data_IF_077688023989
#
_entry.id   IF_077688023989
#
_cell.length_a   1.000
_cell.length_b   1.000
_cell.length_c   1.000
_cell.angle_alpha   90.00
_cell.angle_beta   90.00
_cell.angle_gamma   90.00
#
_symmetry.space_group_name_H-M   'P 1'
#
loop_
_entity.id
_entity.type
_entity.pdbx_description
1 polymer ?
#
# COMPACT_ATOMS: atom_id res chain seq x y z
N UNK A 1 -50.59 -22.72 -2.88
CA UNK A 1 -50.11 -23.85 -3.99
C UNK A 1 -49.39 -24.40 -3.53
N UNK A 2 -48.84 -24.61 -2.12
CA UNK A 2 -47.83 -25.10 -1.28
C UNK A 2 -48.53 -26.07 -0.70
N UNK A 3 -49.71 -26.18 -0.31
CA UNK A 3 -50.36 -27.58 0.64
C UNK A 3 -51.07 -28.59 -0.44
N UNK A 4 -50.46 -28.83 -1.76
CA UNK A 4 -50.63 -29.98 -2.66
C UNK A 4 -49.36 -30.94 -2.99
N UNK A 5 -48.43 -30.24 -2.11
CA UNK A 5 -46.71 -31.24 -2.08
C UNK A 5 -46.72 -32.90 -1.28
N UNK A 6 -46.16 -33.58 -1.82
CA UNK A 6 -46.15 -34.59 -0.80
C UNK A 6 -44.86 -34.04 0.20
N UNK A 7 -44.69 -34.51 1.27
CA UNK A 7 -43.65 -34.41 2.56
C UNK A 7 -42.70 -34.39 1.45
N UNK A 8 -41.73 -35.65 1.03
CA UNK A 8 -41.23 -35.81 0.34
C UNK A 8 -40.79 -34.53 -0.73
N UNK A 9 -41.55 -33.92 -1.06
CA UNK A 9 -41.38 -32.97 -2.46
C UNK A 9 -40.78 -31.57 -1.46
N UNK A 10 -41.42 -31.40 -0.46
CA UNK A 10 -41.21 -30.25 0.53
C UNK A 10 -39.76 -30.24 1.40
N UNK A 11 -39.06 -31.62 1.43
CA UNK A 11 -37.62 -31.42 2.15
C UNK A 11 -36.86 -31.64 0.65
N UNK A 12 -37.22 -31.87 -0.31
CA UNK A 12 -35.95 -32.02 -1.72
C UNK A 12 -36.12 -30.47 -1.98
N UNK A 13 -37.32 -29.42 -1.57
CA UNK A 13 -37.34 -28.11 -2.05
C UNK A 13 -36.75 -26.99 -0.80
N UNK A 14 -36.58 -27.55 -0.14
CA UNK A 14 -35.95 -26.81 1.07
C UNK A 14 -34.34 -27.15 1.36
N UNK A 15 -34.11 -28.64 0.62
CA UNK A 15 -32.66 -28.85 0.26
C UNK A 15 -32.03 -28.03 -0.79
N UNK A 16 -32.66 -28.15 -2.15
CA UNK A 16 -32.69 -27.01 -3.15
C UNK A 16 -32.50 -25.85 -2.72
N UNK A 17 -33.25 -25.30 -1.54
CA UNK A 17 -33.36 -23.82 -1.24
C UNK A 17 -31.92 -24.25 -0.85
N UNK A 18 -31.56 -24.81 0.36
CA UNK A 18 -30.10 -24.41 0.81
C UNK A 18 -28.71 -24.23 -0.13
N UNK A 19 -28.96 -25.93 -1.12
CA UNK A 19 -28.03 -25.18 -1.84
C UNK A 19 -28.02 -24.19 -3.02
N UNK A 20 -29.03 -23.46 -3.31
CA UNK A 20 -28.95 -22.07 -3.93
C UNK A 20 -28.63 -21.11 -3.01
N UNK A 21 -28.59 -21.00 -1.89
CA UNK A 21 -28.29 -19.94 -1.00
C UNK A 21 -26.56 -20.28 -0.68
N UNK A 22 -26.22 -21.32 -0.70
CA UNK A 22 -24.94 -21.65 -0.46
C UNK A 22 -24.12 -21.66 -2.30
N UNK A 23 -24.67 -21.66 -3.08
CA UNK A 23 -24.17 -21.17 -4.52
C UNK A 23 -24.00 -19.69 -4.46
N UNK A 24 -25.11 -19.01 -3.88
CA UNK A 24 -24.83 -17.47 -4.28
C UNK A 24 -23.81 -17.24 -3.10
N UNK A 25 -23.87 -17.69 -2.02
CA UNK A 25 -22.41 -17.10 -1.27
C UNK A 25 -21.13 -17.43 -1.44
N UNK A 26 -21.00 -18.64 -2.25
CA UNK A 26 -19.59 -18.73 -3.06
C UNK A 26 -19.45 -17.88 -4.24
N UNK A 27 -20.62 -17.67 -4.88
CA UNK A 27 -20.41 -16.71 -6.22
C UNK A 27 -20.42 -15.10 -5.52
N UNK A 28 -20.78 -14.88 -4.66
CA UNK A 28 -20.52 -13.33 -4.01
C UNK A 28 -19.25 -13.05 -3.59
N UNK A 29 -18.84 -14.28 -2.92
CA UNK A 29 -17.16 -14.31 -2.21
C UNK A 29 -16.26 -14.42 -3.36
N UNK A 30 -16.38 -15.34 -4.44
CA UNK A 30 -15.58 -14.86 -5.96
C UNK A 30 -15.51 -13.88 -6.51
N UNK A 31 -16.33 -12.67 -6.71
CA UNK A 31 -16.96 -11.63 -6.52
C UNK A 31 -16.12 -10.39 -5.91
N UNK A 32 -15.84 -10.48 -4.77
CA UNK A 32 -15.17 -10.04 -3.52
C UNK A 32 -13.68 -9.75 -4.19
N UNK A 33 -13.16 -11.06 -4.22
CA UNK A 33 -11.86 -10.99 -4.34
C UNK A 33 -10.65 -10.00 -4.67
N UNK A 34 -11.27 -9.36 -5.74
CA UNK A 34 -10.79 -8.30 -6.66
C UNK A 34 -10.90 -7.02 -5.99
N UNK A 35 -11.60 -6.82 -4.82
CA UNK A 35 -11.80 -5.42 -4.25
C UNK A 35 -10.57 -5.70 -3.16
N UNK A 36 -10.79 -6.93 -2.46
CA UNK A 36 -9.26 -7.22 -1.66
C UNK A 36 -7.91 -7.00 -1.90
N UNK A 37 -7.76 -7.64 -3.27
CA UNK A 37 -6.67 -7.15 -4.01
C UNK A 37 -5.98 -5.91 -4.63
N UNK A 38 -6.95 -4.93 -4.56
CA UNK A 38 -6.93 -3.81 -4.88
C UNK A 38 -6.73 -2.69 -3.44
N UNK A 39 -7.35 -3.41 -2.42
CA UNK A 39 -6.90 -2.52 -1.07
C UNK A 39 -5.68 -3.07 -0.53
N UNK A 40 -5.32 -4.16 -0.67
CA UNK A 40 -4.14 -4.82 -0.64
C UNK A 40 -3.25 -3.14 -1.20
N UNK A 41 -2.95 -3.64 -2.97
CA UNK A 41 -2.06 -3.14 -3.86
C UNK A 41 -1.85 -1.50 -3.10
N UNK A 42 -2.65 -0.83 -3.07
CA UNK A 42 -2.57 0.31 -2.36
C UNK A 42 -2.08 1.03 -0.98
N UNK A 43 -2.29 0.00 -0.07
CA UNK A 43 -1.82 0.05 0.80
C UNK A 43 0.00 -0.48 0.92
N UNK A 44 0.12 -1.41 0.03
CA UNK A 44 1.38 -1.20 -0.53
C UNK A 44 1.96 -0.32 -1.48
N UNK A 45 1.37 0.27 -1.81
CA UNK A 45 1.57 1.74 -2.90
C UNK A 45 1.97 2.64 -1.74
N UNK A 46 1.17 2.85 -0.41
CA UNK A 46 1.42 4.02 0.30
C UNK A 46 2.75 3.39 1.08
N UNK A 47 2.92 2.15 1.88
CA UNK A 47 4.51 2.23 1.87
C UNK A 47 5.42 2.15 1.32
N UNK A 48 5.26 1.84 0.21
CA UNK A 48 6.49 2.35 -0.51
C UNK A 48 6.69 3.90 -0.70
N UNK A 49 5.89 4.67 -0.57
CA UNK A 49 5.40 6.23 -0.84
C UNK A 49 6.34 6.91 0.39
N UNK A 50 5.60 6.31 1.66
CA UNK A 50 6.06 6.57 2.81
C UNK A 50 7.46 6.15 3.36
N UNK A 51 8.46 4.83 3.33
CA UNK A 51 9.56 5.13 2.58
C UNK A 51 10.46 5.59 2.50
N UNK A 52 9.78 5.61 0.92
CA UNK A 52 10.83 6.59 -0.01
C UNK A 52 11.17 7.78 0.47
N UNK A 53 9.79 8.42 1.22
CA UNK A 53 10.00 9.96 1.49
C UNK A 53 10.76 9.55 3.18
N UNK A 54 10.62 8.74 3.69
CA UNK A 54 11.46 8.26 4.59
C UNK A 54 12.84 8.91 4.76
N UNK A 55 13.31 8.41 3.56
CA UNK A 55 14.72 7.79 3.08
C UNK A 55 15.41 9.02 2.51
N UNK A 56 14.57 9.66 1.97
CA UNK A 56 14.80 10.94 1.36
C UNK A 56 15.07 11.93 2.52
N UNK A 57 14.12 12.18 3.42
CA UNK A 57 13.87 13.10 4.41
C UNK A 57 15.67 12.68 5.47
N UNK A 58 15.92 11.35 5.74
CA UNK A 58 17.29 10.66 6.91
C UNK A 58 18.27 11.25 5.61
N UNK A 59 18.26 11.52 4.35
CA UNK A 59 19.39 12.05 3.75
C UNK A 59 19.33 13.80 3.98
N UNK A 60 18.33 14.13 3.76
CA UNK A 60 18.48 16.15 4.26
C UNK A 60 19.04 16.31 5.72
N UNK A 61 18.57 15.25 6.55
CA UNK A 61 19.06 15.46 7.84
C UNK A 61 20.44 15.29 7.74
N UNK A 62 20.88 14.23 7.16
CA UNK A 62 22.85 13.65 6.98
C UNK A 62 23.54 14.95 6.11
N UNK A 63 22.62 15.96 5.35
CA UNK A 63 22.98 17.07 4.71
C UNK A 63 23.19 18.04 5.87
N UNK A 64 22.36 18.49 6.51
CA UNK A 64 22.30 19.43 7.07
C UNK A 64 23.30 19.39 8.74
N UNK A 65 23.10 18.11 9.20
CA UNK A 65 23.77 17.75 10.25
C UNK A 65 25.45 17.96 9.43
N UNK A 66 26.17 17.17 8.78
CA UNK A 66 27.31 17.53 8.06
C UNK A 66 27.77 19.20 7.85
N UNK A 67 27.04 19.68 7.32
CA UNK A 67 27.04 20.97 7.34
C UNK A 67 27.32 22.02 8.80
N UNK A 68 26.29 21.96 9.31
CA UNK A 68 26.50 22.08 10.42
C UNK A 68 27.37 21.71 11.46
N UNK A 69 27.99 20.55 11.22
CA UNK A 69 29.51 20.01 11.67
C UNK A 69 30.84 20.62 11.54
N UNK A 70 30.99 20.97 9.90
CA UNK A 70 31.90 21.47 9.02
C UNK A 70 31.84 23.41 9.60
N UNK A 71 30.98 24.08 9.39
CA UNK A 71 30.56 25.23 9.96
C UNK A 71 31.03 25.60 11.52
N UNK A 72 30.71 24.72 12.56
CA UNK A 72 31.03 24.54 14.22
C UNK A 72 32.65 24.51 14.15
N UNK A 73 33.18 23.55 13.63
CA UNK A 73 34.80 23.00 14.05
C UNK A 73 35.52 23.11 12.64
N UNK A 74 35.41 23.55 11.37
CA UNK A 74 36.75 23.66 10.41
C UNK A 74 36.90 22.60 10.05
N UNK A 75 36.36 21.16 10.40
CA UNK A 75 37.15 20.24 10.13
C UNK A 75 36.31 19.51 8.96
N UNK A 76 36.92 19.26 7.83
CA UNK A 76 36.86 18.76 6.31
C UNK A 76 35.93 17.22 6.64
N UNK A 77 36.06 16.25 7.59
CA UNK A 77 35.81 14.95 8.43
C UNK A 77 33.94 15.07 8.28
N UNK A 78 33.31 16.48 9.38
CA UNK A 78 32.10 17.15 9.02
C UNK A 78 31.35 16.73 7.97
N UNK A 79 31.71 17.00 6.49
CA UNK A 79 30.98 17.04 5.51
C UNK A 79 30.89 15.62 4.86
N UNK A 80 32.30 14.33 5.61
CA UNK A 80 31.26 13.17 4.89
C UNK A 80 29.82 12.87 5.09
N UNK A 81 29.28 13.12 5.76
CA UNK A 81 27.67 12.81 6.26
C UNK A 81 26.53 13.98 4.85
N UNK A 82 27.45 14.75 4.64
CA UNK A 82 27.06 16.15 3.51
C UNK A 82 27.00 15.65 2.05
N UNK A 83 28.07 14.92 1.99
CA UNK A 83 28.72 14.46 0.57
C UNK A 83 27.58 13.08 0.14
N UNK A 84 27.68 12.50 0.94
CA UNK A 84 27.12 10.98 1.46
C UNK A 84 25.60 11.17 1.30
N UNK A 85 25.10 11.84 1.57
CA UNK A 85 23.86 12.30 1.50
C UNK A 85 23.18 13.12 0.42
N UNK A 86 23.97 14.04 0.14
CA UNK A 86 23.41 14.39 -1.05
C UNK A 86 23.17 13.30 -2.59
N UNK A 87 24.65 12.67 -2.50
CA UNK A 87 24.40 11.30 -3.84
C UNK A 87 23.42 10.85 -3.53
N UNK A 88 22.84 10.03 -2.28
CA UNK A 88 21.83 9.30 -1.90
C UNK A 88 20.65 9.79 -1.91
N UNK A 89 20.28 11.61 -1.79
CA UNK A 89 19.19 12.01 -2.37
C UNK A 89 19.08 12.17 -3.32
N UNK A 90 20.26 12.39 -4.24
CA UNK A 90 19.65 12.64 -6.21
C UNK A 90 19.21 11.25 -6.21
N UNK A 91 19.32 10.19 -5.95
CA UNK A 91 19.14 9.01 -6.25
C UNK A 91 18.08 8.47 -5.31
N UNK A 92 17.57 9.23 -4.46
CA UNK A 92 15.91 8.78 -4.05
C UNK A 92 15.08 9.49 -4.82
N UNK A 93 15.26 10.67 -4.51
CA UNK A 93 14.05 11.99 -4.97
C UNK A 93 13.39 11.52 -6.60
N UNK A 94 13.88 10.97 -7.28
CA UNK A 94 13.54 10.79 -8.77
C UNK A 94 12.65 9.83 -8.30
N UNK A 95 13.03 8.70 -7.71
CA UNK A 95 11.85 7.10 -7.24
C UNK A 95 10.73 7.83 -6.14
N UNK A 96 10.96 9.09 -5.79
CA UNK A 96 9.86 8.92 -4.93
C UNK A 96 9.02 10.35 -5.94
N UNK A 97 9.07 11.34 -6.13
CA UNK A 97 8.22 11.79 -7.35
C UNK A 97 7.88 10.73 -8.51
N UNK A 98 8.39 9.99 -9.07
CA UNK A 98 7.97 9.24 -9.84
C UNK A 98 6.67 8.08 -9.19
N UNK A 99 6.57 8.21 -8.02
CA UNK A 99 5.76 6.68 -6.93
C UNK A 99 4.51 8.02 -6.81
N UNK A 100 4.58 9.10 -6.82
CA UNK A 100 3.70 10.10 -6.19
C UNK A 100 2.96 10.84 -7.30
N UNK A 101 3.12 10.57 -8.94
CA UNK A 101 3.15 11.45 -10.18
C UNK A 101 1.42 11.35 -10.61
N UNK A 102 0.90 10.38 -9.82
CA UNK A 102 -0.80 10.35 -9.78
C UNK A 102 -1.21 10.81 -8.96
N UNK A 103 -0.42 12.00 -7.94
CA UNK A 103 -1.36 12.70 -6.96
C UNK A 103 -0.68 13.57 -7.09
N UNK A 104 -1.44 14.81 -7.93
CA UNK A 104 -1.45 16.05 -7.61
C UNK A 104 -0.92 17.32 -6.41
N UNK A 105 -1.58 16.83 -5.55
CA UNK A 105 -1.21 17.00 -3.60
C UNK A 105 0.07 16.46 -3.59
N UNK A 106 1.03 15.74 -4.12
CA UNK A 106 2.10 14.61 -3.28
C UNK A 106 3.58 14.98 -4.20
N UNK A 107 3.13 16.31 -5.17
CA UNK A 107 4.37 16.56 -5.99
C UNK A 107 4.68 17.88 -5.56
#
# INVERSE_FOLDING_TARGET
>A
MFSKLSITQKLYLSFAGIVVILGIRVFSAYRGFGQVDSAINSNVHTYRVLNQSQMALEQLINIETGMRGFVITGKNHFLEPQIAGEAKFSDAFPTLKSLTIDNAEQQ
#
